data_IF_609326365133
#
_entry.id   IF_609326365133
#
_cell.length_a   1.000
_cell.length_b   1.000
_cell.length_c   1.000
_cell.angle_alpha   90.00
_cell.angle_beta   90.00
_cell.angle_gamma   90.00
#
_symmetry.space_group_name_H-M   'P 1'
#
loop_
_entity.id
_entity.type
_entity.pdbx_description
1 polymer ?
#
# COMPACT_ATOMS: atom_id res chain seq x y z
N UNK A 1 -15.78 -33.75 -0.18
CA UNK A 1 -15.83 -32.69 -1.51
C UNK A 1 -16.37 -31.31 -0.28
N UNK A 2 -15.06 -30.61 -0.16
CA UNK A 2 -15.26 -28.61 0.18
C UNK A 2 -15.66 -28.09 -1.10
N UNK A 3 -16.76 -27.66 -0.33
CA UNK A 3 -17.37 -26.75 -0.96
C UNK A 3 -16.70 -25.48 -1.65
N UNK A 4 -16.70 -25.66 -2.70
CA UNK A 4 -15.80 -24.94 -3.07
C UNK A 4 -15.94 -23.33 -3.19
N UNK A 5 -16.07 -23.04 -2.27
CA UNK A 5 -15.64 -21.54 -1.77
C UNK A 5 -14.26 -20.87 -2.15
N UNK A 6 -14.69 -19.94 -3.14
CA UNK A 6 -13.70 -19.02 -3.87
C UNK A 6 -12.81 -18.42 -2.43
N UNK A 7 -11.51 -18.81 -2.49
CA UNK A 7 -10.90 -17.80 -1.38
C UNK A 7 -10.90 -16.66 -1.86
N UNK A 8 -10.65 -15.72 -0.68
CA UNK A 8 -10.73 -14.37 -0.77
C UNK A 8 -9.63 -13.95 -0.82
N UNK A 9 -9.11 -12.53 -1.74
CA UNK A 9 -7.67 -12.38 -2.06
C UNK A 9 -7.91 -10.92 -1.49
N UNK A 10 -7.05 -10.44 -0.63
CA UNK A 10 -6.83 -9.20 0.28
C UNK A 10 -5.19 -8.69 0.17
N UNK A 11 -5.23 -7.84 -0.46
CA UNK A 11 -4.12 -6.82 -0.26
C UNK A 11 -4.13 -5.67 0.47
N UNK A 12 -3.25 -5.27 1.56
CA UNK A 12 -3.33 -4.45 2.36
C UNK A 12 -1.96 -4.01 2.23
N UNK A 13 -2.59 -2.53 2.51
CA UNK A 13 -1.65 -1.23 1.77
C UNK A 13 -1.19 -0.17 2.98
N UNK A 14 0.18 -0.56 3.91
CA UNK A 14 0.12 0.20 5.15
C UNK A 14 0.96 1.42 4.57
N UNK A 15 1.03 2.50 5.27
CA UNK A 15 2.35 3.73 5.23
C UNK A 15 3.30 3.16 6.26
N UNK A 16 4.18 4.20 5.78
CA UNK A 16 5.52 4.05 7.04
C UNK A 16 4.92 4.83 8.16
N UNK A 17 3.97 5.60 8.53
CA UNK A 17 3.23 5.90 9.58
C UNK A 17 3.11 5.02 10.25
N UNK A 18 2.29 4.71 9.82
CA UNK A 18 1.25 2.83 10.57
C UNK A 18 2.67 2.12 10.95
N UNK A 19 3.90 1.89 10.21
CA UNK A 19 5.19 1.17 10.79
C UNK A 19 5.34 1.96 11.97
N UNK A 20 5.60 2.92 12.67
CA UNK A 20 6.48 3.39 13.27
C UNK A 20 6.23 3.55 14.68
N UNK A 21 5.14 3.05 15.15
CA UNK A 21 5.09 2.68 16.49
C UNK A 21 4.73 0.89 16.97
N UNK A 22 5.12 0.74 17.60
CA UNK A 22 5.37 -0.66 18.06
C UNK A 22 3.81 -1.11 18.05
N UNK A 23 3.31 -0.28 19.27
CA UNK A 23 1.67 -0.71 19.26
C UNK A 23 0.73 -0.52 18.23
N UNK A 24 0.47 0.08 17.01
CA UNK A 24 0.27 0.27 15.77
C UNK A 24 0.27 -1.27 15.10
N UNK A 25 2.04 -1.58 14.66
CA UNK A 25 2.40 -2.78 14.21
C UNK A 25 1.59 -3.91 15.12
N UNK A 26 1.36 -4.04 16.11
CA UNK A 26 0.82 -5.16 16.93
C UNK A 26 -0.61 -5.20 16.33
N UNK A 27 -1.18 -3.94 16.43
CA UNK A 27 -2.78 -3.81 16.14
C UNK A 27 -3.01 -4.43 14.88
N UNK A 28 -2.24 -3.79 13.92
CA UNK A 28 -1.80 -4.57 12.67
C UNK A 28 -2.23 -6.02 12.64
N UNK A 29 -0.84 -6.84 12.88
CA UNK A 29 -0.34 -8.12 12.93
C UNK A 29 -1.38 -8.60 13.77
N UNK A 30 -2.30 -8.19 14.85
CA UNK A 30 -3.66 -8.78 15.26
C UNK A 30 -4.39 -8.82 14.51
N UNK A 31 -4.59 -7.86 13.56
CA UNK A 31 -5.95 -8.01 12.66
C UNK A 31 -5.85 -8.66 11.53
N UNK A 32 -4.50 -8.56 10.88
CA UNK A 32 -4.03 -10.13 10.14
C UNK A 32 -3.94 -11.43 10.31
N UNK A 33 -4.18 -11.47 11.72
CA UNK A 33 -4.45 -12.75 12.67
C UNK A 33 -5.69 -13.43 12.04
N UNK A 34 -6.85 -12.59 12.80
CA UNK A 34 -8.46 -12.32 12.26
C UNK A 34 -8.73 -12.96 10.88
N UNK A 35 -8.43 -11.73 10.12
CA UNK A 35 -8.54 -11.81 8.91
C UNK A 35 -8.14 -13.63 8.08
N UNK A 36 -6.88 -13.35 8.36
CA UNK A 36 -6.51 -14.97 7.80
C UNK A 36 -7.24 -15.92 8.11
N UNK A 37 -7.61 -16.05 9.55
CA UNK A 37 -8.79 -16.86 10.13
C UNK A 37 -9.84 -17.27 10.04
N UNK A 38 -10.65 -16.15 8.68
CA UNK A 38 -11.69 -16.14 8.12
C UNK A 38 -11.35 -17.00 6.90
N UNK A 39 -10.15 -17.18 6.78
CA UNK A 39 -9.73 -18.06 5.13
C UNK A 39 -8.70 -17.15 3.89
N UNK A 40 -9.28 -16.02 4.53
CA UNK A 40 -8.49 -15.17 3.14
C UNK A 40 -6.78 -15.56 2.93
N UNK A 41 -6.57 -15.25 1.31
CA UNK A 41 -5.07 -14.70 0.93
C UNK A 41 -4.71 -13.52 1.67
N UNK A 42 -3.99 -13.47 1.79
CA UNK A 42 -3.57 -11.38 2.70
C UNK A 42 -2.03 -12.07 1.90
N UNK A 43 -1.97 -10.34 1.21
CA UNK A 43 -0.72 -9.90 0.85
C UNK A 43 -0.78 -8.31 1.52
N UNK A 44 0.58 -8.04 2.26
CA UNK A 44 0.86 -6.69 2.72
C UNK A 44 1.69 -6.27 1.90
N UNK A 45 1.35 -5.01 1.40
CA UNK A 45 2.22 -3.60 0.78
C UNK A 45 2.67 -2.61 1.62
N UNK A 46 3.87 -2.72 1.97
CA UNK A 46 4.62 -1.48 3.12
C UNK A 46 5.40 0.07 2.63
N UNK A 47 5.15 0.61 2.85
CA UNK A 47 6.44 1.60 2.46
C UNK A 47 6.88 1.86 3.53
N UNK A 48 7.53 2.94 3.53
CA UNK A 48 8.66 3.59 5.00
C UNK A 48 9.22 4.95 4.64
N UNK A 49 8.69 5.49 3.99
CA UNK A 49 9.05 7.17 3.74
C UNK A 49 9.53 7.79 5.27
N UNK A 50 8.65 8.02 6.27
CA UNK A 50 9.66 8.69 7.50
C UNK A 50 10.85 7.97 8.01
N UNK A 51 11.12 6.76 7.89
CA UNK A 51 11.99 5.82 8.25
C UNK A 51 13.02 6.35 7.47
N UNK A 52 12.82 6.11 5.93
CA UNK A 52 13.70 6.47 5.14
C UNK A 52 14.43 8.38 5.57
N UNK A 53 13.57 8.71 5.90
CA UNK A 53 13.41 10.40 5.61
C UNK A 53 14.75 10.86 7.32
N UNK A 54 14.48 10.18 8.40
CA UNK A 54 15.24 9.80 9.65
C UNK A 54 16.62 9.16 9.37
N UNK A 55 16.63 7.74 8.73
CA UNK A 55 17.94 6.91 8.29
C UNK A 55 19.02 8.08 7.25
N UNK A 56 18.12 8.85 6.46
CA UNK A 56 18.77 10.01 5.48
C UNK A 56 20.08 10.72 6.09
N UNK A 57 18.83 11.43 6.90
CA UNK A 57 19.71 12.20 8.38
C UNK A 57 20.38 11.61 8.90
N UNK A 58 20.54 10.71 9.88
CA UNK A 58 21.11 9.90 10.19
C UNK A 58 22.64 10.01 9.86
N UNK A 59 22.48 9.33 8.36
CA UNK A 59 23.70 9.52 7.41
C UNK A 59 23.97 10.24 6.46
N UNK A 60 23.99 11.43 6.72
CA UNK A 60 24.20 13.06 6.67
C UNK A 60 23.29 13.21 5.23
N UNK A 61 22.64 12.28 4.96
CA UNK A 61 22.07 12.73 3.41
C UNK A 61 20.67 12.97 3.47
N UNK A 62 20.47 14.39 2.54
CA UNK A 62 19.26 15.21 2.39
C UNK A 62 17.75 14.46 1.75
N UNK A 63 16.81 14.22 2.09
CA UNK A 63 15.94 14.31 1.25
C UNK A 63 15.06 15.27 0.44
N UNK A 64 15.53 15.24 -0.87
CA UNK A 64 14.53 16.43 -1.98
C UNK A 64 13.55 15.37 -2.34
N UNK A 65 12.62 16.21 -2.37
CA UNK A 65 11.01 15.89 -2.79
C UNK A 65 10.98 16.56 -4.01
N UNK A 66 10.12 16.41 -4.91
CA UNK A 66 9.68 16.94 -6.27
C UNK A 66 8.17 16.67 -6.16
N UNK A 67 6.87 17.70 -6.13
CA UNK A 67 5.88 17.48 -6.60
C UNK A 67 5.42 15.70 -5.46
N UNK A 68 5.57 15.94 -4.46
CA UNK A 68 5.42 14.87 -3.33
C UNK A 68 5.93 13.73 -3.50
N UNK A 69 6.95 13.24 -4.35
CA UNK A 69 8.11 12.13 -4.53
C UNK A 69 9.12 13.25 -4.14
N UNK A 70 10.22 11.26 -3.44
CA UNK A 70 11.38 11.25 -3.12
C UNK A 70 12.40 11.49 -4.74
N UNK A 71 13.19 12.67 -4.77
CA UNK A 71 14.32 11.94 -5.59
C UNK A 71 15.37 11.13 -4.83
N UNK A 72 15.98 10.21 -5.77
CA UNK A 72 16.43 8.58 -5.32
C UNK A 72 18.15 8.63 -5.58
N UNK A 73 18.88 9.46 -5.05
CA UNK A 73 20.40 8.66 -5.84
C UNK A 73 20.80 7.69 -5.22
N UNK A 74 21.79 7.42 -5.89
CA UNK A 74 22.67 6.33 -5.04
C UNK A 74 22.51 5.97 -3.37
N UNK A 75 23.05 6.81 -3.10
CA UNK A 75 23.04 7.10 -1.97
C UNK A 75 21.73 7.21 -0.69
N UNK A 76 20.68 8.03 -1.03
CA UNK A 76 19.22 7.68 -0.94
C UNK A 76 18.51 6.33 -1.05
N UNK A 77 18.82 5.42 -2.23
CA UNK A 77 18.59 4.48 -2.54
C UNK A 77 19.08 3.28 -1.50
N UNK A 78 20.17 3.17 -1.14
CA UNK A 78 20.58 2.73 -0.06
C UNK A 78 20.41 3.15 1.61
N UNK A 79 19.82 4.10 1.80
CA UNK A 79 19.17 4.02 3.11
C UNK A 79 18.20 3.74 2.92
N UNK A 80 17.18 3.85 1.13
CA UNK A 80 15.14 3.64 1.19
C UNK A 80 15.80 1.82 1.31
N UNK A 81 16.78 1.18 1.04
CA UNK A 81 16.48 -0.36 1.41
C UNK A 81 17.03 -0.63 2.62
N UNK A 82 18.11 -0.16 3.36
CA UNK A 82 17.98 -0.42 4.65
C UNK A 82 16.78 -0.02 5.84
N UNK A 83 16.23 0.99 5.25
CA UNK A 83 14.39 1.29 6.16
C UNK A 83 13.62 0.48 5.67
N UNK A 84 13.59 0.20 4.32
CA UNK A 84 12.35 -0.68 3.70
C UNK A 84 12.88 -2.46 4.17
N UNK A 85 13.54 -2.65 3.44
CA UNK A 85 13.50 -4.24 3.64
C UNK A 85 14.19 -4.63 5.16
N UNK A 86 15.30 -3.67 5.64
CA UNK A 86 15.74 -4.11 6.59
C UNK A 86 14.91 -3.37 8.19
N UNK A 87 14.65 -2.20 8.29
CA UNK A 87 13.87 -1.66 9.29
C UNK A 87 12.42 -2.27 9.49
N UNK A 88 11.51 -1.46 8.73
CA UNK A 88 10.17 -1.74 8.75
C UNK A 88 9.97 -3.44 8.05
N UNK A 89 10.57 -3.66 7.27
CA UNK A 89 10.05 -5.68 6.71
C UNK A 89 10.50 -6.54 8.45
N UNK A 90 11.31 -6.03 8.90
CA UNK A 90 11.65 -6.81 10.25
C UNK A 90 10.64 -6.42 11.66
N UNK A 91 10.62 -5.57 11.28
CA UNK A 91 9.45 -5.16 12.66
C UNK A 91 7.98 -5.53 12.51
N UNK A 92 7.64 -5.37 11.40
CA UNK A 92 6.13 -6.54 10.53
C UNK A 92 6.52 -7.63 10.70
N UNK A 93 7.20 -7.93 10.48
CA UNK A 93 7.54 -9.58 10.36
C UNK A 93 7.64 -10.13 11.80
N UNK A 94 8.36 -9.40 13.10
CA UNK A 94 8.56 -9.59 13.85
C UNK A 94 7.03 -9.34 15.22
N UNK A 95 6.09 -8.20 14.38
CA UNK A 95 4.99 -8.10 15.29
C UNK A 95 3.94 -9.07 14.76
N UNK A 96 4.17 -9.64 13.28
CA UNK A 96 3.53 -10.51 12.78
C UNK A 96 3.41 -12.05 13.09
N UNK A 97 5.07 -12.19 13.77
CA UNK A 97 5.28 -13.58 14.54
C UNK A 97 4.70 -14.06 15.68
N UNK A 98 4.64 -12.60 16.51
CA UNK A 98 4.35 -12.01 18.04
C UNK A 98 2.62 -12.86 17.74
N UNK A 99 1.92 -12.15 17.03
CA UNK A 99 0.38 -12.36 16.64
C UNK A 99 -0.26 -13.98 15.79
N UNK A 100 1.08 -14.68 15.47
CA UNK A 100 1.24 -16.09 14.84
C UNK A 100 0.92 -16.05 13.39
N UNK A 101 1.08 -14.71 12.77
CA UNK A 101 0.95 -14.78 11.40
C UNK A 101 2.13 -15.08 10.50
N UNK A 102 1.73 -16.37 9.91
CA UNK A 102 3.01 -16.92 9.14
C UNK A 102 3.72 -16.00 8.11
N UNK A 103 4.39 -15.15 8.29
CA UNK A 103 4.79 -13.80 7.24
C UNK A 103 6.17 -13.93 7.33
N UNK A 104 6.20 -13.94 6.09
CA UNK A 104 7.47 -13.67 4.82
C UNK A 104 7.78 -12.45 4.80
N UNK A 105 8.81 -11.91 4.96
CA UNK A 105 9.03 -10.68 4.20
C UNK A 105 10.54 -10.58 3.82
N UNK A 106 9.50 -9.91 2.16
CA UNK A 106 10.77 -10.06 1.02
C UNK A 106 10.56 -8.65 0.90
N UNK A 107 11.59 -8.12 -0.54
CA UNK A 107 11.73 -6.96 -1.65
C UNK A 107 10.43 -7.57 -2.36
N UNK A 108 9.53 -6.46 -2.95
CA UNK A 108 9.04 -6.94 -4.55
C UNK A 108 9.99 -7.40 -5.92
N UNK A 109 11.08 -7.35 -6.05
CA UNK A 109 11.89 -7.68 -6.61
C UNK A 109 12.11 -9.39 -6.62
N UNK A 110 11.94 -9.98 -5.42
CA UNK A 110 11.94 -11.41 -4.96
C UNK A 110 11.46 -12.20 -6.33
N UNK A 111 12.40 -13.20 -6.19
CA UNK A 111 12.37 -14.37 -7.50
C UNK A 111 11.67 -13.64 -8.27
N UNK A 112 12.44 -12.34 -8.89
CA UNK A 112 11.48 -11.53 -10.31
C UNK A 112 9.72 -11.09 -10.26
N UNK A 113 9.39 -11.08 -8.99
CA UNK A 113 7.66 -10.81 -8.53
C UNK A 113 7.44 -9.39 -9.39
N UNK A 114 8.30 -8.80 -9.51
CA UNK A 114 8.41 -7.36 -9.85
C UNK A 114 9.59 -6.66 -10.43
N UNK A 115 9.44 -6.31 -11.75
CA UNK A 115 10.32 -6.12 -12.78
C UNK A 115 9.80 -4.42 -12.55
N UNK A 116 10.97 -3.78 -12.38
CA UNK A 116 11.07 -2.32 -12.67
C UNK A 116 11.72 -1.88 -14.07
N UNK A 117 11.06 -0.53 -14.04
CA UNK A 117 11.75 -0.01 -15.52
C UNK A 117 12.47 1.70 -14.44
N UNK A 118 13.49 1.89 -14.74
CA UNK A 118 13.81 3.26 -14.30
C UNK A 118 12.77 4.10 -15.12
N UNK A 119 11.85 5.21 -14.05
CA UNK A 119 11.67 6.32 -14.70
C UNK A 119 12.72 7.07 -15.53
N UNK A 120 12.00 7.33 -16.69
CA UNK A 120 12.28 9.03 -17.78
C UNK A 120 11.73 10.09 -16.60
N UNK A 121 12.37 11.06 -16.90
CA UNK A 121 12.41 12.63 -16.31
C UNK A 121 10.64 13.09 -16.55
N UNK A 122 9.76 13.52 -15.82
CA UNK A 122 8.60 14.10 -16.26
C UNK A 122 8.12 15.08 -15.71
N UNK A 123 7.54 15.65 -16.76
CA UNK A 123 6.83 17.23 -16.86
C UNK A 123 6.10 17.23 -15.61
N UNK A 124 6.34 17.96 -14.76
CA UNK A 124 5.35 17.70 -13.34
C UNK A 124 4.84 19.16 -13.25
N UNK A 125 3.41 19.67 -12.83
CA UNK A 125 2.96 20.75 -12.98
C UNK A 125 3.63 21.33 -11.42
N UNK A 126 4.04 22.78 -11.77
CA UNK A 126 5.11 23.46 -11.07
C UNK A 126 6.48 23.66 -11.13
N UNK A 127 6.95 22.92 -11.66
CA UNK A 127 7.87 22.70 -12.29
C UNK A 127 8.57 23.30 -13.95
N UNK A 128 10.03 24.07 -13.63
CA UNK A 128 10.01 24.15 -14.75
C UNK A 128 10.34 23.44 -15.87
N UNK A 129 11.35 22.42 -15.88
CA UNK A 129 11.25 21.71 -16.43
C UNK A 129 10.77 19.86 -15.87
N UNK A 130 11.34 18.93 -17.00
CA UNK A 130 10.86 17.58 -16.84
C UNK A 130 11.93 17.13 -15.31
N UNK A 131 11.34 16.81 -14.47
CA UNK A 131 11.71 16.02 -13.10
C UNK A 131 12.18 14.78 -13.55
N UNK A 132 14.11 14.39 -12.95
CA UNK A 132 14.55 13.38 -12.94
C UNK A 132 14.51 12.86 -11.49
N UNK A 133 14.01 11.63 -11.41
CA UNK A 133 13.57 10.65 -10.04
C UNK A 133 14.78 10.11 -9.60
N UNK A 134 15.83 10.32 -10.25
CA UNK A 134 16.73 9.22 -9.99
C UNK A 134 16.99 8.01 -10.15
N UNK A 135 16.84 7.02 -9.29
CA UNK A 135 16.88 5.40 -9.07
C UNK A 135 15.74 5.00 -8.66
N UNK A 136 14.45 5.69 -9.27
CA UNK A 136 12.71 5.34 -8.88
C UNK A 136 12.51 4.80 -10.17
N UNK A 137 11.77 3.75 -10.12
CA UNK A 137 10.94 2.63 -10.86
C UNK A 137 9.44 3.12 -11.05
N UNK A 138 9.27 2.61 -12.55
CA UNK A 138 7.46 2.17 -12.95
C UNK A 138 7.67 1.04 -13.18
N UNK A 139 6.61 0.47 -13.00
CA UNK A 139 6.26 -1.32 -13.02
C UNK A 139 6.61 -2.19 -14.71
N UNK A 140 7.43 -2.55 -15.01
CA UNK A 140 7.35 -3.49 -16.02
C UNK A 140 6.69 -4.38 -16.30
N UNK A 141 7.23 -5.29 -15.00
CA UNK A 141 6.21 -6.43 -15.30
C UNK A 141 5.76 -6.91 -13.45
N UNK A 142 4.72 -7.57 -13.37
CA UNK A 142 4.45 -8.86 -12.99
C UNK A 142 4.22 -9.69 -12.93
N UNK A 143 4.92 -10.93 -11.86
CA UNK A 143 5.15 -12.53 -12.20
C UNK A 143 4.49 -12.72 -10.88
N UNK A 144 3.19 -13.77 -11.17
CA UNK A 144 3.07 -13.65 -9.44
C UNK A 144 3.40 -15.25 -8.57
N UNK A 145 3.25 -15.85 -9.63
CA UNK A 145 4.63 -17.19 -9.19
C UNK A 145 4.86 -17.31 -7.46
N UNK A 146 5.46 -16.28 -7.38
CA UNK A 146 6.24 -16.54 -6.04
C UNK A 146 4.82 -16.09 -4.84
N UNK A 147 4.10 -14.71 -4.99
CA UNK A 147 3.00 -14.89 -4.89
C UNK A 147 2.05 -15.95 -4.33
N UNK A 148 1.34 -16.43 -5.30
CA UNK A 148 0.34 -17.59 -5.29
C UNK A 148 1.05 -18.84 -4.64
N UNK A 149 3.26 -18.85 -4.72
CA UNK A 149 3.14 -20.41 -3.80
C UNK A 149 3.14 -19.85 -2.18
N UNK A 150 3.76 -18.84 -1.98
CA UNK A 150 3.85 -18.19 -0.52
C UNK A 150 1.97 -18.60 -0.14
N UNK A 151 0.99 -18.10 -1.04
CA UNK A 151 -0.35 -18.26 -0.02
C UNK A 151 -0.68 -19.98 -0.29
N UNK A 152 -0.44 -20.70 -1.68
CA UNK A 152 -0.85 -22.02 -1.53
C UNK A 152 0.09 -22.81 -0.40
N UNK A 153 1.22 -22.46 0.48
CA UNK A 153 1.70 -22.69 1.26
C UNK A 153 1.32 -21.94 2.56
N UNK A 154 0.24 -21.08 2.55
CA UNK A 154 -0.28 -20.36 3.92
C UNK A 154 0.74 -19.52 4.64
N UNK A 155 1.51 -19.01 3.65
CA UNK A 155 2.25 -17.92 4.22
C UNK A 155 1.69 -16.67 3.89
N UNK A 156 2.15 -15.43 4.30
CA UNK A 156 1.38 -13.68 4.26
C UNK A 156 3.04 -13.05 3.81
N UNK A 157 2.39 -12.92 2.68
CA UNK A 157 3.95 -11.88 2.30
C UNK A 157 3.50 -10.63 2.89
N UNK A 158 5.05 -10.07 3.31
CA UNK A 158 5.06 -8.90 3.44
C UNK A 158 6.00 -7.95 2.48
N UNK A 159 5.60 -7.34 1.57
CA UNK A 159 6.19 -6.54 0.52
C UNK A 159 6.69 -5.31 0.54
N UNK A 160 8.20 -4.91 0.68
CA UNK A 160 8.46 -3.67 0.81
C UNK A 160 8.63 -3.24 -0.41
N UNK A 161 8.89 -1.82 -0.78
CA UNK A 161 8.42 -1.42 -2.53
C UNK A 161 9.92 -1.01 -3.16
N UNK A 162 10.49 -2.19 -2.53
CA UNK A 162 11.88 -2.46 -3.69
C UNK A 162 11.74 -3.49 -5.37
N UNK A 163 12.54 -2.82 -6.06
CA UNK A 163 12.61 -3.40 -7.43
C UNK A 163 13.70 -3.56 -8.11
N UNK A 164 13.75 -4.81 -9.23
CA UNK A 164 15.21 -4.69 -9.56
C UNK A 164 14.81 -4.29 -10.94
N UNK A 165 15.32 -3.83 -12.04
CA UNK A 165 15.27 -4.15 -13.66
C UNK A 165 16.17 -5.02 -14.32
N UNK A 166 16.10 -5.18 -15.30
CA UNK A 166 15.92 -6.49 -16.05
C UNK A 166 17.70 -6.22 -15.95
N UNK A 167 18.34 -5.89 -15.72
CA UNK A 167 19.54 -5.57 -15.49
C UNK A 167 20.24 -5.81 -14.00
N UNK A 168 19.50 -6.05 -13.09
CA UNK A 168 19.76 -6.00 -11.88
C UNK A 168 19.88 -5.57 -11.02
N UNK A 169 19.78 -3.43 -11.77
CA UNK A 169 19.84 -2.31 -10.69
C UNK A 169 18.72 -2.24 -9.62
N UNK A 170 18.95 -2.35 -8.81
CA UNK A 170 18.04 -1.90 -7.46
C UNK A 170 17.55 -0.11 -7.70
N UNK A 171 15.86 -0.07 -7.50
CA UNK A 171 15.39 0.53 -8.19
C UNK A 171 13.83 0.81 -6.38
N UNK A 172 13.97 2.22 -6.22
CA UNK A 172 12.81 2.82 -5.31
C UNK A 172 11.62 2.46 -5.85
N UNK A 173 10.58 1.95 -5.50
CA UNK A 173 9.17 1.68 -6.59
C UNK A 173 7.98 2.45 -5.41
N UNK A 174 7.27 3.37 -5.98
CA UNK A 174 6.44 3.60 -5.25
C UNK A 174 5.21 2.92 -4.64
N UNK A 175 4.78 2.34 -3.26
CA UNK A 175 4.29 1.29 -2.80
C UNK A 175 2.60 1.42 -2.88
N UNK A 176 2.18 3.03 -3.64
CA UNK A 176 1.06 3.19 -4.70
C UNK A 176 0.97 2.38 -5.88
N UNK A 177 2.04 2.39 -6.50
CA UNK A 177 2.50 2.01 -7.81
C UNK A 177 2.66 0.39 -7.62
N UNK A 178 3.02 -0.17 -6.57
CA UNK A 178 3.22 -1.47 -6.82
C UNK A 178 1.87 -1.85 -6.18
N UNK A 179 0.61 -1.18 -5.35
CA UNK A 179 -0.30 -2.07 -4.89
C UNK A 179 -1.12 -2.11 -6.19
N UNK A 180 -1.13 -0.88 -7.22
CA UNK A 180 -1.85 -0.96 -8.51
C UNK A 180 -1.54 -2.00 -8.94
N UNK A 181 0.18 -2.51 -9.97
CA UNK A 181 0.14 -3.57 -10.33
C UNK A 181 0.13 -4.62 -10.00
N UNK A 182 -0.05 -5.44 -8.70
CA UNK A 182 -0.69 -6.38 -8.47
C UNK A 182 -1.61 -6.32 -8.08
N UNK A 183 -2.58 -5.83 -7.99
CA UNK A 183 -4.56 -5.63 -8.52
C UNK A 183 -4.38 -5.94 -10.10
N UNK A 184 -3.60 -5.29 -11.00
CA UNK A 184 -3.78 -5.20 -12.54
C UNK A 184 -3.44 -7.19 -12.77
N UNK A 185 -2.38 -7.40 -12.05
CA UNK A 185 -1.62 -9.20 -12.68
C UNK A 185 -2.40 -9.73 -12.04
N UNK A 186 -2.86 -9.35 -10.99
CA UNK A 186 -3.82 -10.89 -9.68
C UNK A 186 -4.75 -10.49 -9.35
N UNK A 187 -6.28 -10.99 -9.19
CA UNK A 187 -7.31 -11.09 -9.03
C UNK A 187 -7.39 -10.69 -7.19
N UNK A 188 -7.22 -9.95 -7.07
CA UNK A 188 -7.88 -9.52 -5.73
C UNK A 188 -8.85 -9.16 -5.82
N UNK A 189 -9.63 -9.33 -4.59
CA UNK A 189 -11.22 -9.61 -4.58
C UNK A 189 -10.93 -7.96 -3.36
N UNK A 190 -10.47 -7.70 -2.67
CA UNK A 190 -10.31 -6.60 -1.86
C UNK A 190 -8.62 -5.67 -1.74
N UNK A 191 -9.03 -4.59 -1.84
CA UNK A 191 -7.49 -3.64 -1.21
C UNK A 191 -7.87 -2.98 -0.10
N UNK A 192 -7.47 -3.01 1.07
CA UNK A 192 -7.61 -2.17 2.05
C UNK A 192 -6.59 -1.21 2.51
N UNK A 193 -6.68 0.17 2.42
CA UNK A 193 -6.02 1.17 2.59
C UNK A 193 -5.58 1.65 3.76
N UNK A 194 -4.44 1.25 4.80
CA UNK A 194 -4.41 1.50 6.03
C UNK A 194 -3.94 2.87 6.28
N UNK A 195 -4.89 4.25 6.55
CA UNK A 195 -4.39 5.75 6.95
C UNK A 195 -4.12 6.34 8.18
N UNK A 196 -3.81 7.23 8.31
CA UNK A 196 -4.20 8.53 9.36
C UNK A 196 -5.49 8.32 9.54
N UNK A 197 -6.39 8.36 8.91
CA UNK A 197 -7.60 8.71 8.91
C UNK A 197 -8.69 7.91 8.12
N UNK A 198 -9.50 7.58 9.28
CA UNK A 198 -10.64 6.02 9.25
C UNK A 198 -11.19 6.07 7.95
N UNK A 199 -11.22 6.93 6.94
CA UNK A 199 -12.26 6.76 6.09
C UNK A 199 -12.12 8.80 5.38
N UNK A 200 -13.50 8.57 4.10
CA UNK A 200 -13.86 10.17 3.86
C UNK A 200 -14.59 10.78 4.63
N UNK A 201 -14.44 11.79 4.42
CA UNK A 201 -15.43 13.05 5.49
C UNK A 201 -15.47 14.44 4.58
N UNK A 202 -16.49 14.39 4.46
CA UNK A 202 -16.66 16.12 3.68
C UNK A 202 -16.16 17.03 4.15
N UNK A 203 -16.39 17.21 5.62
CA UNK A 203 -15.62 18.19 6.25
C UNK A 203 -14.65 16.94 7.64
N UNK A 204 -13.43 17.20 7.68
CA UNK A 204 -12.62 16.42 8.19
C UNK A 204 -12.56 16.78 9.89
N UNK A 205 -13.25 18.15 10.16
CA UNK A 205 -13.55 18.93 11.31
C UNK A 205 -15.24 18.39 11.83
N UNK A 206 -15.72 17.90 11.02
CA UNK A 206 -16.98 17.62 12.08
C UNK A 206 -17.39 15.75 11.50
N UNK A 207 -17.39 14.95 12.08
CA UNK A 207 -17.16 13.72 12.28
C UNK A 207 -18.70 13.19 11.53
N UNK A 208 -19.93 13.82 11.85
CA UNK A 208 -21.14 13.54 11.16
C UNK A 208 -21.01 13.77 9.32
N UNK A 209 -19.84 14.07 9.13
CA UNK A 209 -19.85 14.49 7.84
C UNK A 209 -19.41 12.88 6.80
N UNK A 210 -18.66 12.23 7.51
CA UNK A 210 -18.28 10.60 7.24
C UNK A 210 -19.28 9.87 5.99
N UNK A 211 -18.36 9.57 5.28
CA UNK A 211 -19.36 8.92 4.10
C UNK A 211 -18.41 7.35 4.40
N UNK A 212 -19.71 6.49 4.79
CA UNK A 212 -19.39 4.66 5.27
C UNK A 212 -18.93 4.17 3.80
N UNK A 213 -19.95 4.72 2.76
CA UNK A 213 -19.54 3.87 1.20
C UNK A 213 -19.84 4.72 0.03
N UNK A 214 -19.03 4.56 -0.67
CA UNK A 214 -19.22 5.37 -1.84
C UNK A 214 -18.89 4.75 -3.28
N UNK A 215 -19.28 4.88 -4.57
CA UNK A 215 -18.94 4.49 -5.76
C UNK A 215 -17.96 5.48 -6.34
N UNK A 216 -17.03 4.72 -6.89
CA UNK A 216 -16.12 5.01 -8.02
C UNK A 216 -16.66 6.06 -8.68
N UNK A 217 -17.99 6.23 -9.34
CA UNK A 217 -18.17 7.63 -10.20
C UNK A 217 -18.56 8.36 -8.97
N UNK A 218 -18.64 8.34 -7.86
CA UNK A 218 -18.87 9.56 -7.36
C UNK A 218 -18.00 10.75 -6.85
N UNK A 219 -16.39 9.75 -6.97
CA UNK A 219 -15.25 10.66 -6.99
C UNK A 219 -14.68 11.67 -7.59
N UNK A 220 -14.83 11.68 -8.78
CA UNK A 220 -14.72 12.86 -9.50
C UNK A 220 -15.48 14.13 -8.95
N UNK A 221 -16.87 13.77 -8.81
CA UNK A 221 -17.91 14.53 -8.12
C UNK A 221 -17.39 15.25 -7.09
N UNK A 222 -16.97 14.63 -6.07
CA UNK A 222 -16.82 15.07 -4.91
C UNK A 222 -15.21 15.83 -5.08
N UNK A 223 -14.27 15.61 -5.21
CA UNK A 223 -13.40 16.34 -5.56
C UNK A 223 -13.73 17.70 -6.44
N UNK A 224 -14.38 17.68 -7.82
CA UNK A 224 -14.76 18.90 -8.17
C UNK A 224 -15.51 20.10 -7.78
N UNK A 225 -16.26 18.93 -6.50
CA UNK A 225 -17.21 19.99 -5.48
C UNK A 225 -16.62 20.57 -4.61
N UNK A 226 -15.13 20.18 -4.40
CA UNK A 226 -14.45 21.41 -3.03
C UNK A 226 -15.08 20.30 -1.77
N UNK A 227 -15.38 19.20 -1.61
CA UNK A 227 -16.35 18.45 -0.55
C UNK A 227 -14.89 17.77 -0.08
N UNK A 228 -13.94 17.77 -0.69
CA UNK A 228 -12.72 16.72 -0.27
C UNK A 228 -11.36 17.76 -0.68
N UNK A 229 -10.66 17.41 0.47
CA UNK A 229 -9.37 18.29 -0.36
C UNK A 229 -7.90 18.12 0.41
N UNK A 230 -6.73 18.70 -0.12
CA UNK A 230 -5.43 17.98 0.40
C UNK A 230 -5.26 16.91 -0.18
N UNK A 231 -4.03 15.74 0.86
CA UNK A 231 -4.20 14.87 0.70
C UNK A 231 -5.10 13.36 0.79
N UNK A 232 -6.51 14.03 0.71
CA UNK A 232 -7.22 13.28 0.24
C UNK A 232 -8.14 13.20 -0.72
N UNK A 233 -7.84 14.33 -1.42
CA UNK A 233 -7.84 14.01 -3.13
C UNK A 233 -6.76 13.23 -3.33
N UNK A 234 -5.52 13.10 -3.63
CA UNK A 234 -4.51 12.11 -3.73
C UNK A 234 -5.09 10.54 -3.52
N UNK A 235 -5.50 10.86 -2.35
CA UNK A 235 -5.97 9.20 -1.62
C UNK A 235 -7.21 8.54 -2.70
N UNK A 236 -8.40 9.40 -2.66
CA UNK A 236 -9.17 9.01 -3.46
C UNK A 236 -8.63 8.89 -5.18
N UNK A 237 -7.83 9.82 -5.70
CA UNK A 237 -7.22 9.84 -7.24
C UNK A 237 -6.55 8.27 -7.01
N UNK A 238 -6.40 8.19 -5.90
CA UNK A 238 -5.56 6.35 -5.72
C UNK A 238 -6.66 5.03 -5.87
N UNK A 239 -7.55 5.18 -5.15
CA UNK A 239 -8.99 4.35 -4.89
C UNK A 239 -9.46 4.45 -6.25
N UNK A 240 -9.40 5.47 -6.95
CA UNK A 240 -9.97 5.10 -8.53
C UNK A 240 -9.21 4.89 -9.14
N UNK A 241 -7.98 4.55 -9.53
CA UNK A 241 -6.98 4.30 -10.31
C UNK A 241 -7.13 2.23 -9.77
N UNK A 242 -7.02 2.16 -8.44
CA UNK A 242 -7.08 0.61 -8.09
C UNK A 242 -8.32 -0.06 -8.73
N UNK A 243 -9.38 0.48 -8.41
CA UNK A 243 -10.36 0.14 -8.90
C UNK A 243 -10.95 -0.25 -10.21
N UNK A 244 -10.33 0.96 -10.99
CA UNK A 244 -10.01 1.02 -12.66
C UNK A 244 -9.00 -0.26 -13.45
N UNK A 245 -8.04 -0.66 -11.93
CA UNK A 245 -7.15 -1.78 -12.65
C UNK A 245 -8.14 -3.13 -12.34
N UNK A 246 -8.59 -3.69 -11.61
CA UNK A 246 -9.64 -4.60 -11.24
C UNK A 246 -10.02 -5.25 -10.00
N UNK A 247 -9.27 -3.98 -9.38
CA UNK A 247 -9.90 -4.38 -7.67
C UNK A 247 -11.25 -4.48 -7.84
N UNK A 248 -12.11 -5.03 -6.76
CA UNK A 248 -14.04 -5.15 -6.85
C UNK A 248 -13.99 -3.78 -5.46
N UNK A 249 -13.24 -3.96 -4.72
CA UNK A 249 -13.34 -2.83 -3.50
C UNK A 249 -12.54 -2.37 -2.91
N UNK A 250 -12.06 -0.97 -2.75
CA UNK A 250 -11.18 -0.46 -1.74
C UNK A 250 -11.62 -0.07 -0.60
N UNK A 251 -11.24 -0.79 1.08
CA UNK A 251 -11.41 0.33 1.82
C UNK A 251 -10.15 0.96 2.32
N UNK A 252 -11.16 2.30 3.02
CA UNK A 252 -9.97 2.89 3.41
C UNK A 252 -10.49 3.16 4.87
N UNK A 253 -9.11 2.12 6.02
CA UNK A 253 -9.34 1.99 7.44
C UNK A 253 -8.19 3.05 8.04
N UNK A 254 -8.62 3.22 9.53
CA UNK A 254 -7.95 4.09 10.30
C UNK A 254 -6.70 2.97 10.70
N UNK A 255 -5.08 3.46 10.55
CA UNK A 255 -4.33 2.65 11.67
C UNK A 255 -4.40 2.34 13.16
N UNK A 256 -4.96 3.40 13.68
CA UNK A 256 -5.69 3.52 15.59
C UNK A 256 -6.53 2.49 15.79
N UNK A 257 -7.45 2.08 14.71
CA UNK A 257 -8.71 1.45 14.94
C UNK A 257 -7.70 -0.02 15.12
N UNK A 258 -8.58 -0.59 16.36
CA UNK A 258 -8.52 -1.97 16.43
C UNK A 258 -9.88 -2.93 15.67
N UNK A 259 -9.30 -4.11 15.04
CA UNK A 259 -10.36 -5.21 14.07
C UNK A 259 -10.51 -4.01 12.84
N UNK A 260 -10.00 -2.78 12.49
CA UNK A 260 -10.21 -2.18 11.12
C UNK A 260 -10.47 -3.03 10.23
N UNK A 261 -9.61 -3.76 9.93
CA UNK A 261 -9.39 -4.61 8.33
C UNK A 261 -10.14 -5.78 8.31
N UNK A 262 -10.45 -6.45 9.42
CA UNK A 262 -11.58 -7.45 9.41
C UNK A 262 -12.78 -6.83 9.61
N UNK A 263 -13.45 -5.84 10.28
CA UNK A 263 -14.80 -5.09 10.29
C UNK A 263 -15.14 -4.58 8.69
N UNK A 264 -13.73 -4.00 8.22
CA UNK A 264 -14.05 -3.41 6.28
C UNK A 264 -14.62 -4.92 5.80
N UNK A 265 -13.48 -5.81 6.09
CA UNK A 265 -13.98 -7.16 5.15
C UNK A 265 -15.29 -7.72 5.15
N UNK A 266 -15.75 -7.58 6.70
CA UNK A 266 -17.44 -8.09 6.89
C UNK A 266 -18.19 -6.96 6.66
N UNK A 267 -18.01 -5.72 6.32
CA UNK A 267 -19.25 -4.85 6.65
C UNK A 267 -19.77 -4.88 7.55
N UNK A 268 -18.71 -4.76 8.56
CA UNK A 268 -19.68 -4.15 9.97
C UNK A 268 -19.47 -2.85 10.01
N UNK A 269 -20.58 -2.37 11.02
CA UNK A 269 -20.36 -0.80 10.91
C UNK A 269 -19.27 -0.30 11.68
N UNK A 270 -18.79 1.06 10.87
CA UNK A 270 -17.65 1.60 11.80
C UNK A 270 -17.26 2.49 10.74
N UNK A 271 -15.88 3.23 12.00
CA UNK A 271 -14.85 4.31 11.22
C UNK A 271 -14.38 3.89 10.04
N UNK A 272 -15.06 3.50 8.73
CA UNK A 272 -14.22 3.64 7.94
C UNK A 272 -14.81 3.57 6.44
N UNK A 273 -14.24 4.12 5.07
CA UNK A 273 -15.59 4.14 4.03
C UNK A 273 -14.49 2.90 3.17
N UNK A 274 -15.76 2.53 2.52
CA UNK A 274 -15.77 1.26 1.44
C UNK A 274 -15.90 2.09 0.07
N UNK A 275 -15.35 1.93 -0.89
CA UNK A 275 -15.67 2.19 -2.38
C UNK A 275 -15.82 1.01 -3.21
N UNK A 276 -16.92 1.27 -3.56
CA UNK A 276 -17.15 -0.21 -4.71
C UNK A 276 -16.87 0.41 -6.02
N UNK A 277 -17.10 -0.77 -7.20
CA UNK A 277 -16.45 -0.65 -8.44
C UNK A 277 -18.21 -0.20 -8.77
N UNK A 278 -18.74 0.45 -9.64
CA UNK A 278 -20.07 1.10 -10.13
C UNK A 278 -20.63 -0.35 -10.92
N UNK A 279 -21.24 -1.09 -10.66
CA UNK A 279 -21.89 -1.72 -12.04
C UNK A 279 -21.69 -1.70 -13.02
N UNK A 280 -21.92 -2.14 -14.37
CA UNK A 280 -21.50 -1.50 -15.75
C UNK A 280 -22.55 -1.33 -16.41
#
# INVERSE_FOLDING_TARGET
>A
MVDGKKTRRVLVKVGGETCKELADRQRLARDLAQVIAGGAEVCVVHGAGPQITELGKQLGLQSVFRAGRRVTDAPMLQAAAMAMAGQVGADLLAACLQAQVPAVSTPAASAGLVVGKKRPPKVVAGEAEPVDYGLVADVALVQPKLLEALWASGFVPLLSSLVCDADGQLLNLNADSLVTALVQALRIDDVILVTGVPGVYRDLADPSTHLPELWDRDIAGLIASGAVQGGMVAKLEEVAAILKKGADRVALVGFQQEHAIAAALQDQPGLRTVVRRSPA
#
